data_IF_779201631537
#
_entry.id   IF_779201631537
#
_cell.length_a   1.000
_cell.length_b   1.000
_cell.length_c   1.000
_cell.angle_alpha   90.00
_cell.angle_beta   90.00
_cell.angle_gamma   90.00
#
_symmetry.space_group_name_H-M   'P 1'
#
loop_
_entity.id
_entity.type
_entity.pdbx_description
1 polymer ?
#
# COMPACT_ATOMS: atom_id res chain seq x y z
N UNK A 1 22.84 -6.66 22.97
CA UNK A 1 21.82 -6.98 22.87
C UNK A 1 20.70 -5.99 22.52
N UNK A 2 20.44 -5.32 23.42
CA UNK A 2 19.28 -4.16 23.02
C UNK A 2 20.04 -3.07 21.91
N UNK A 3 20.85 -3.09 21.23
CA UNK A 3 21.72 -2.32 20.42
C UNK A 3 20.51 -2.95 19.19
N UNK A 4 20.88 -4.34 18.91
CA UNK A 4 20.06 -4.99 17.69
C UNK A 4 18.95 -4.43 17.85
N UNK A 5 18.20 -4.00 18.61
CA UNK A 5 16.57 -3.92 18.83
C UNK A 5 16.07 -2.74 18.39
N UNK A 6 17.06 -1.69 18.69
CA UNK A 6 16.87 -0.46 18.45
C UNK A 6 17.17 0.28 16.87
N UNK A 7 17.87 -0.23 16.00
CA UNK A 7 18.48 0.07 15.12
C UNK A 7 17.78 -0.59 13.60
N UNK A 8 17.18 -2.00 14.57
CA UNK A 8 16.34 -2.84 13.32
C UNK A 8 15.10 -2.19 12.79
N UNK A 9 14.61 -1.07 13.63
CA UNK A 9 13.64 -0.42 12.90
C UNK A 9 13.57 0.17 11.74
N UNK A 10 14.85 0.45 11.13
CA UNK A 10 15.20 1.19 9.98
C UNK A 10 16.44 1.19 9.36
N UNK A 11 17.03 0.18 9.48
CA UNK A 11 18.23 0.26 8.54
C UNK A 11 18.23 -1.19 7.57
N UNK A 12 18.13 -1.15 6.11
CA UNK A 12 19.03 -1.48 5.63
C UNK A 12 19.69 -0.85 4.07
N UNK A 13 20.82 -0.06 4.40
CA UNK A 13 21.43 0.16 3.63
C UNK A 13 21.89 -0.54 2.46
N UNK A 14 22.03 -0.51 1.06
CA UNK A 14 23.07 -1.52 0.39
C UNK A 14 24.00 -1.48 0.44
N UNK A 15 24.96 -2.41 0.87
CA UNK A 15 26.64 -2.26 0.56
C UNK A 15 27.07 -2.20 -0.98
N UNK A 16 28.16 -1.17 -1.19
CA UNK A 16 28.48 -1.61 -2.14
C UNK A 16 28.99 -2.74 -2.12
N UNK A 17 29.02 -3.94 -3.23
CA UNK A 17 29.54 -5.23 -3.82
C UNK A 17 31.32 -4.56 -4.16
N UNK A 18 31.98 -4.29 -3.21
CA UNK A 18 33.64 -4.40 -4.25
C UNK A 18 34.01 -5.81 -4.46
N UNK A 19 34.51 -5.76 -5.49
CA UNK A 19 34.75 -6.78 -6.30
C UNK A 19 36.66 -7.20 -5.67
N UNK A 20 36.50 -8.14 -4.64
CA UNK A 20 37.96 -8.43 -4.26
C UNK A 20 38.70 -9.60 -5.05
N UNK A 21 39.68 -9.26 -5.69
CA UNK A 21 40.40 -10.66 -6.10
C UNK A 21 41.24 -11.20 -4.99
N UNK A 22 41.79 -12.47 -6.01
CA UNK A 22 42.47 -13.68 -4.74
C UNK A 22 43.63 -13.25 -4.06
N UNK A 23 43.47 -12.98 -3.07
CA UNK A 23 44.95 -12.60 -2.34
C UNK A 23 45.26 -12.53 -0.58
N UNK A 24 45.33 -14.35 -0.56
CA UNK A 24 45.96 -13.88 1.15
C UNK A 24 44.48 -13.59 2.20
N UNK A 25 44.57 -14.90 3.11
CA UNK A 25 43.25 -14.44 3.92
C UNK A 25 43.86 -13.46 5.09
N UNK A 26 43.06 -12.72 5.58
CA UNK A 26 43.82 -11.55 6.78
C UNK A 26 43.63 -12.66 8.38
N UNK A 27 44.55 -12.49 8.69
CA UNK A 27 44.09 -12.78 10.20
C UNK A 27 42.88 -11.96 11.08
N UNK A 28 42.58 -13.20 11.84
CA UNK A 28 41.29 -12.90 12.82
C UNK A 28 41.71 -11.63 13.62
N UNK A 29 40.95 -10.25 12.97
CA UNK A 29 40.59 -9.04 13.28
C UNK A 29 39.95 -9.22 14.93
N UNK A 30 40.45 -9.29 16.14
CA UNK A 30 39.78 -8.70 17.10
C UNK A 30 39.05 -7.78 17.49
N UNK A 31 37.59 -7.55 16.90
CA UNK A 31 36.44 -6.92 16.95
C UNK A 31 36.83 -6.44 18.59
N UNK A 32 37.46 -4.94 18.50
CA UNK A 32 37.23 -4.24 19.91
C UNK A 32 35.62 -4.16 20.10
N UNK A 33 35.64 -4.67 21.63
CA UNK A 33 33.81 -4.42 21.69
C UNK A 33 33.14 -3.08 21.45
N UNK A 34 32.46 -3.08 20.71
CA UNK A 34 31.88 -1.75 20.31
C UNK A 34 31.18 -1.14 21.20
N UNK A 35 31.53 0.25 22.23
CA UNK A 35 30.88 0.67 22.84
C UNK A 35 29.43 0.91 22.59
N UNK A 36 28.63 0.40 23.22
CA UNK A 36 27.03 0.00 23.14
C UNK A 36 26.67 2.04 23.63
N UNK A 37 25.87 2.54 22.19
CA UNK A 37 25.66 3.41 22.72
C UNK A 37 24.68 3.75 23.82
N UNK A 38 24.64 4.71 24.91
CA UNK A 38 23.95 4.75 25.91
C UNK A 38 22.35 4.63 25.90
N UNK A 39 21.62 4.04 26.29
CA UNK A 39 19.96 4.79 26.63
C UNK A 39 19.73 5.32 27.69
N UNK A 40 19.40 6.94 27.02
CA UNK A 40 18.79 7.54 28.19
C UNK A 40 16.73 7.47 28.73
N UNK A 41 16.67 7.42 30.00
CA UNK A 41 15.29 7.35 30.21
C UNK A 41 15.12 8.42 31.20
N UNK A 42 14.16 9.13 30.89
CA UNK A 42 13.28 10.00 31.71
C UNK A 42 11.94 9.72 32.36
N UNK A 43 12.26 10.00 33.83
CA UNK A 43 10.41 9.72 33.85
C UNK A 43 10.26 10.58 35.52
N UNK A 44 9.06 10.56 36.17
CA UNK A 44 8.95 11.50 36.94
C UNK A 44 9.21 10.45 38.29
N UNK A 45 9.02 9.46 38.28
CA UNK A 45 9.22 7.91 39.22
C UNK A 45 10.07 7.28 38.49
N UNK A 46 10.78 6.45 39.37
CA UNK A 46 11.48 5.27 39.33
C UNK A 46 10.89 4.43 40.12
N UNK A 47 10.71 3.39 40.18
CA UNK A 47 10.07 2.08 41.26
C UNK A 47 11.24 0.59 40.50
N UNK A 48 12.27 0.43 41.72
CA UNK A 48 13.16 -1.17 40.99
C UNK A 48 13.08 -2.34 42.01
N UNK A 49 13.34 -3.15 41.37
CA UNK A 49 13.17 -4.72 42.33
C UNK A 49 14.62 -5.24 41.84
N UNK A 50 14.47 -6.56 42.07
CA UNK A 50 15.69 -7.20 41.32
C UNK A 50 15.35 -7.75 40.11
N UNK A 51 14.34 -7.61 39.48
CA UNK A 51 13.68 -8.92 38.09
C UNK A 51 12.90 -7.89 37.76
N UNK A 52 12.41 -6.35 38.10
CA UNK A 52 12.31 -5.21 37.43
C UNK A 52 12.31 -4.12 37.11
N UNK A 53 12.33 -2.97 36.93
CA UNK A 53 11.83 -1.42 37.15
C UNK A 53 11.05 -0.79 35.78
N UNK A 54 10.20 -0.25 36.97
CA UNK A 54 9.04 0.73 36.55
C UNK A 54 9.07 2.26 36.41
N UNK A 55 9.04 2.57 35.35
CA UNK A 55 9.02 4.16 35.37
C UNK A 55 7.76 4.98 34.68
N UNK A 56 7.75 5.76 35.38
CA UNK A 56 6.12 6.35 35.11
C UNK A 56 5.95 7.93 35.17
N UNK A 57 5.27 8.47 34.76
CA UNK A 57 4.57 9.50 34.47
C UNK A 57 5.44 10.50 33.42
N UNK A 58 5.21 10.52 32.52
CA UNK A 58 5.54 11.70 31.42
C UNK A 58 7.65 10.43 30.54
N UNK A 59 7.39 9.33 30.42
CA UNK A 59 8.82 8.14 30.24
C UNK A 59 9.07 8.63 28.59
N UNK A 60 10.25 9.37 28.53
CA UNK A 60 10.90 9.33 27.61
C UNK A 60 12.14 8.72 27.27
N UNK A 61 12.54 7.71 26.49
CA UNK A 61 13.23 7.10 26.53
C UNK A 61 14.10 7.53 25.09
N UNK A 62 15.30 7.90 25.01
CA UNK A 62 16.46 8.35 23.76
C UNK A 62 17.22 7.26 23.57
N UNK A 63 17.76 7.00 22.48
CA UNK A 63 18.92 6.49 21.76
C UNK A 63 19.12 6.81 20.30
N UNK A 64 20.48 7.48 20.35
CA UNK A 64 20.33 7.88 19.07
C UNK A 64 19.57 9.02 18.19
N UNK A 65 18.95 8.97 17.45
CA UNK A 65 17.93 9.54 16.57
C UNK A 65 17.02 9.01 16.92
N UNK A 66 16.41 7.91 18.30
CA UNK A 66 15.26 7.50 18.65
C UNK A 66 14.34 8.32 19.58
N UNK A 67 13.35 8.65 19.31
CA UNK A 67 12.82 9.00 20.89
C UNK A 67 11.31 8.34 20.85
N UNK A 68 11.75 7.52 22.24
CA UNK A 68 10.37 6.73 22.39
C UNK A 68 9.22 6.93 23.61
N UNK A 69 8.28 7.48 23.53
CA UNK A 69 7.29 7.91 24.46
C UNK A 69 6.12 7.36 25.03
N UNK A 70 5.94 7.16 26.33
CA UNK A 70 4.24 6.65 26.95
C UNK A 70 4.34 7.19 28.31
N UNK A 71 3.78 6.43 28.99
CA UNK A 71 3.02 7.24 30.50
C UNK A 71 3.85 6.23 31.11
N UNK A 72 3.97 4.86 31.48
CA UNK A 72 4.69 3.74 31.97
C UNK A 72 5.54 2.95 31.13
N UNK A 73 6.61 2.55 32.01
CA UNK A 73 7.37 1.61 30.65
C UNK A 73 8.01 0.73 32.03
N UNK A 74 7.59 -0.74 31.65
CA UNK A 74 8.22 -1.91 32.86
C UNK A 74 9.23 -2.30 32.11
N UNK A 75 10.66 -2.69 32.60
CA UNK A 75 11.67 -3.38 31.94
C UNK A 75 11.62 -4.70 33.00
N UNK A 76 11.66 -5.67 32.57
CA UNK A 76 11.73 -7.13 33.59
C UNK A 76 13.55 -7.29 32.71
N UNK A 77 13.93 -8.10 34.02
CA UNK A 77 15.36 -8.68 34.33
C UNK A 77 15.55 -10.31 34.36
N UNK A 78 16.00 -10.86 33.71
CA UNK A 78 16.69 -12.21 34.20
C UNK A 78 18.06 -12.20 34.97
N UNK A 79 18.40 -11.85 35.82
CA UNK A 79 19.62 -11.92 36.83
C UNK A 79 20.15 -10.37 36.65
N UNK A 80 21.43 -9.95 36.99
CA UNK A 80 21.96 -8.57 36.93
C UNK A 80 22.24 -7.77 35.95
N UNK A 81 21.67 -7.68 34.88
CA UNK A 81 21.00 -6.74 33.92
C UNK A 81 20.92 -7.42 32.95
N UNK A 82 20.50 -8.31 32.48
CA UNK A 82 19.76 -8.83 31.22
C UNK A 82 18.47 -8.47 31.27
N UNK A 83 18.46 -7.77 30.49
CA UNK A 83 16.04 -7.23 29.95
C UNK A 83 16.33 -8.15 29.35
N UNK A 84 15.04 -8.45 29.76
CA UNK A 84 14.55 -9.83 28.79
C UNK A 84 12.75 -8.82 28.20
N UNK A 85 11.91 -8.60 28.94
CA UNK A 85 10.94 -7.65 28.30
C UNK A 85 11.14 -6.28 28.37
N UNK A 86 10.37 -5.65 27.40
CA UNK A 86 10.37 -3.77 27.81
C UNK A 86 8.50 -3.63 27.75
N UNK A 87 8.27 -3.14 28.52
CA UNK A 87 6.63 -2.68 28.17
C UNK A 87 6.17 -1.24 28.02
N UNK A 88 5.69 -0.66 27.22
CA UNK A 88 5.25 0.75 27.21
C UNK A 88 4.11 0.87 27.38
N UNK A 89 3.36 1.75 27.99
CA UNK A 89 1.90 1.40 27.91
C UNK A 89 1.07 2.93 28.02
N UNK A 90 0.31 3.19 27.34
CA UNK A 90 -0.42 4.53 27.79
C UNK A 90 0.35 5.67 26.42
N UNK A 91 -0.75 5.89 25.48
CA UNK A 91 0.11 6.95 24.67
C UNK A 91 1.89 6.52 23.83
N UNK A 92 1.52 5.49 23.50
CA UNK A 92 3.26 5.33 22.73
C UNK A 92 3.07 5.79 21.80
N UNK A 93 4.39 6.52 21.28
CA UNK A 93 4.99 6.54 20.32
C UNK A 93 6.27 6.92 20.36
N UNK A 94 6.79 6.80 18.66
CA UNK A 94 7.86 6.38 18.23
C UNK A 94 8.02 7.30 17.47
N UNK A 95 9.45 7.90 17.51
CA UNK A 95 9.97 8.38 16.24
C UNK A 95 11.36 8.13 16.09
N UNK A 96 11.93 8.21 14.75
CA UNK A 96 13.27 7.81 14.29
C UNK A 96 13.32 8.11 13.26
N UNK A 97 14.15 8.80 12.70
CA UNK A 97 14.57 9.37 11.26
C UNK A 97 13.92 9.81 10.04
N UNK A 98 12.66 10.43 10.87
CA UNK A 98 11.48 10.92 10.14
C UNK A 98 10.39 9.63 10.29
N UNK A 99 10.68 8.67 10.53
CA UNK A 99 9.36 7.43 10.82
C UNK A 99 8.89 7.90 12.23
N UNK A 100 7.42 7.56 12.02
CA UNK A 100 6.85 7.56 13.39
C UNK A 100 6.08 6.31 13.34
N UNK A 101 6.07 5.58 14.65
CA UNK A 101 4.89 4.22 15.73
C UNK A 101 4.37 5.04 16.27
N UNK A 102 2.55 4.77 16.57
CA UNK A 102 2.19 5.25 17.66
C UNK A 102 0.73 4.10 18.04
N UNK A 103 0.52 3.90 19.45
CA UNK A 103 -0.59 2.85 19.83
C UNK A 103 -0.61 3.23 21.14
N UNK A 104 -1.37 2.46 21.71
CA UNK A 104 -1.70 2.43 23.04
C UNK A 104 -0.73 1.50 24.18
N UNK A 105 -0.28 0.68 23.57
CA UNK A 105 0.71 -0.45 24.45
C UNK A 105 1.69 -1.28 23.06
N UNK A 106 3.26 -1.13 23.79
CA UNK A 106 4.19 -1.68 23.21
C UNK A 106 4.72 -2.50 24.05
N UNK A 107 5.04 -4.09 23.47
CA UNK A 107 6.01 -4.72 24.08
C UNK A 107 6.99 -5.77 23.41
N UNK A 108 7.73 -5.25 23.76
CA UNK A 108 9.14 -6.26 23.20
C UNK A 108 9.52 -7.10 24.40
N UNK A 109 9.44 -8.05 23.55
CA UNK A 109 10.37 -9.36 24.25
C UNK A 109 12.10 -9.29 23.31
N UNK A 110 12.62 -9.10 24.42
CA UNK A 110 14.07 -9.01 23.98
C UNK A 110 15.05 -10.31 23.18
N UNK A 111 14.73 -11.35 24.02
CA UNK A 111 15.72 -12.70 23.89
C UNK A 111 15.44 -13.35 22.28
N UNK A 112 13.67 -12.74 21.70
CA UNK A 112 12.81 -13.48 20.31
C UNK A 112 13.21 -11.88 19.99
N UNK A 113 13.47 -10.94 19.90
CA UNK A 113 13.01 -9.59 19.03
C UNK A 113 12.01 -9.47 18.87
N UNK A 114 10.91 -9.65 19.19
CA UNK A 114 9.46 -9.82 19.02
C UNK A 114 8.79 -8.49 19.77
N UNK A 115 8.88 -7.26 18.56
CA UNK A 115 7.81 -6.19 19.46
C UNK A 115 6.52 -6.51 18.52
N UNK A 116 5.00 -6.23 19.76
CA UNK A 116 4.01 -6.35 19.43
C UNK A 116 3.22 -4.94 19.91
N UNK A 117 2.86 -3.68 18.79
CA UNK A 117 1.46 -2.93 19.09
C UNK A 117 0.45 -3.04 19.21
N UNK A 118 -0.81 -2.07 20.22
CA UNK A 118 -1.82 -2.83 20.17
C UNK A 118 -2.56 -1.57 20.30
N UNK A 119 -3.56 -1.59 20.63
CA UNK A 119 -4.59 -0.17 20.62
C UNK A 119 -4.27 0.85 19.59
N UNK A 120 -5.12 0.62 18.53
CA UNK A 120 -4.72 1.62 16.87
C UNK A 120 -3.27 1.69 16.78
N UNK A 121 -2.72 0.80 16.57
CA UNK A 121 -1.48 1.06 16.12
C UNK A 121 -1.19 1.72 14.88
N UNK A 122 -0.29 2.44 14.73
CA UNK A 122 -0.21 2.98 13.39
C UNK A 122 1.17 3.56 13.04
N UNK A 123 2.07 2.90 11.86
CA UNK A 123 3.24 3.06 11.93
C UNK A 123 3.47 3.92 10.48
N UNK A 124 4.41 5.32 10.04
CA UNK A 124 4.48 5.77 8.91
C UNK A 124 5.80 5.92 8.84
N UNK A 125 6.34 5.99 7.74
CA UNK A 125 7.39 6.10 6.86
C UNK A 125 6.74 7.44 6.03
N UNK A 126 8.16 8.22 5.06
CA UNK A 126 7.72 9.59 4.00
C UNK A 126 6.81 8.85 2.80
N UNK A 127 6.89 7.65 2.79
CA UNK A 127 5.75 7.20 1.25
C UNK A 127 4.56 5.97 1.70
N UNK A 128 4.54 5.39 2.98
CA UNK A 128 3.75 4.33 3.39
C UNK A 128 3.00 4.81 4.79
N UNK A 129 1.76 4.61 4.96
CA UNK A 129 0.93 4.59 6.52
C UNK A 129 0.65 2.97 6.20
N UNK A 130 0.89 2.31 7.87
CA UNK A 130 0.31 1.28 7.77
C UNK A 130 -0.44 1.56 9.37
N UNK A 131 -1.66 0.99 9.84
CA UNK A 131 -2.93 0.73 10.13
C UNK A 131 -3.32 -0.65 10.20
N UNK A 132 -4.09 -1.07 11.63
CA UNK A 132 -4.26 -2.22 12.17
C UNK A 132 -4.88 -2.28 13.50
N UNK A 133 -5.16 -3.91 14.12
CA UNK A 133 -5.88 -4.18 15.47
C UNK A 133 -4.87 -4.45 16.17
N UNK A 134 -3.70 -4.93 15.24
CA UNK A 134 -2.37 -5.50 16.21
C UNK A 134 -1.23 -5.61 15.47
N UNK A 135 -0.01 -4.68 15.02
CA UNK A 135 1.00 -5.10 14.42
C UNK A 135 2.09 -5.88 15.62
N UNK A 136 2.85 -6.47 14.89
CA UNK A 136 3.70 -7.63 15.05
C UNK A 136 5.01 -7.59 14.05
N UNK A 137 6.26 -6.78 15.22
CA UNK A 137 7.16 -6.64 13.92
C UNK A 137 8.68 -8.04 15.06
N UNK A 138 9.27 -8.50 13.76
CA UNK A 138 10.65 -9.88 14.34
C UNK A 138 11.65 -8.93 13.59
N UNK A 139 12.38 -9.36 14.62
CA UNK A 139 13.82 -8.50 14.05
C UNK A 139 14.83 -9.58 14.46
N UNK A 140 15.07 -10.35 12.86
CA UNK A 140 16.29 -11.50 12.78
C UNK A 140 16.78 -11.02 11.85
N UNK A 141 18.18 -12.14 12.00
CA UNK A 141 19.20 -11.63 10.85
C UNK A 141 18.98 -11.54 9.73
N UNK A 142 18.10 -12.12 8.89
CA UNK A 142 18.00 -11.56 7.24
C UNK A 142 16.92 -10.35 7.29
N UNK A 143 16.55 -9.49 8.25
CA UNK A 143 15.86 -8.36 8.34
C UNK A 143 14.80 -8.35 9.24
N UNK A 144 14.03 -7.43 8.62
CA UNK A 144 12.31 -7.12 9.67
C UNK A 144 11.52 -7.66 9.12
N UNK A 145 10.77 -8.58 9.46
CA UNK A 145 9.49 -9.28 9.22
C UNK A 145 8.68 -8.50 10.06
N UNK A 146 6.92 -8.23 9.55
CA UNK A 146 6.26 -7.63 10.06
C UNK A 146 4.88 -8.33 9.95
N UNK A 147 3.99 -7.79 10.76
CA UNK A 147 3.05 -8.77 10.54
C UNK A 147 1.35 -8.13 11.32
N UNK A 148 0.37 -7.72 10.50
CA UNK A 148 -1.00 -7.07 11.01
C UNK A 148 -1.79 -7.07 10.53
N UNK A 149 -2.70 -7.44 11.41
CA UNK A 149 -4.10 -7.87 11.82
C UNK A 149 -4.94 -6.86 11.41
N UNK A 150 -6.08 -7.08 10.68
CA UNK A 150 -6.91 -5.81 10.22
C UNK A 150 -6.30 -4.82 9.21
N UNK A 151 -5.54 -5.26 8.26
CA UNK A 151 -4.70 -3.98 7.95
C UNK A 151 -4.62 -3.01 7.23
N UNK A 152 -4.79 -1.72 7.16
CA UNK A 152 -4.77 -0.33 6.28
C UNK A 152 -3.94 -0.23 5.65
N UNK A 153 -3.20 -0.21 4.35
CA UNK A 153 -2.10 -0.01 3.92
C UNK A 153 -2.50 1.52 3.12
N UNK A 154 -1.51 2.54 3.16
CA UNK A 154 -1.81 3.71 2.50
C UNK A 154 -0.18 3.64 2.13
N UNK A 155 -0.20 3.33 0.54
CA UNK A 155 1.14 4.11 -0.14
C UNK A 155 0.86 5.56 -0.52
N UNK A 156 1.68 5.93 -0.63
CA UNK A 156 1.32 7.94 -0.70
C UNK A 156 2.02 8.03 -2.21
N UNK A 157 2.48 7.15 -2.77
CA UNK A 157 3.51 7.28 -4.19
C UNK A 157 3.48 6.18 -4.54
N UNK A 158 2.04 6.01 -5.27
CA UNK A 158 2.41 4.80 -6.24
C UNK A 158 2.54 5.50 -7.80
N UNK A 159 3.89 5.55 -9.03
CA UNK A 159 4.03 5.98 -10.19
C UNK A 159 3.18 5.37 -10.92
N UNK A 160 1.44 5.23 -11.08
CA UNK A 160 0.91 4.61 -12.36
C UNK A 160 1.49 6.17 -13.55
N UNK A 161 2.19 5.61 -14.61
CA UNK A 161 2.38 6.32 -16.17
C UNK A 161 1.38 6.16 -16.60
N UNK A 162 0.39 7.53 -16.85
CA UNK A 162 -0.64 7.43 -17.95
C UNK A 162 -0.03 7.96 -18.87
N UNK A 163 -0.05 7.12 -20.18
CA UNK A 163 0.62 7.11 -21.40
C UNK A 163 -0.07 8.48 -22.14
N UNK A 164 0.53 9.16 -22.30
CA UNK A 164 -0.24 10.73 -23.06
C UNK A 164 0.31 10.65 -24.66
N UNK A 165 -1.49 11.15 -24.84
CA UNK A 165 -1.59 11.34 -26.10
C UNK A 165 -1.25 12.41 -26.46
N UNK A 166 -0.01 12.91 -27.07
CA UNK A 166 0.22 14.34 -27.60
C UNK A 166 1.77 15.02 -26.46
N UNK A 167 2.35 15.02 -27.71
CA UNK A 167 3.96 15.98 -26.74
C UNK A 167 3.79 17.10 -26.60
N UNK A 168 3.72 17.07 -25.49
CA UNK A 168 3.64 18.37 -24.62
C UNK A 168 4.70 18.00 -23.55
N UNK A 169 5.48 19.68 -22.95
CA UNK A 169 6.42 19.15 -21.70
C UNK A 169 6.31 18.20 -20.52
N UNK A 170 7.46 17.80 -20.45
CA UNK A 170 7.48 16.79 -19.18
C UNK A 170 6.72 17.67 -18.18
N UNK A 171 5.22 16.92 -17.75
CA UNK A 171 3.97 17.04 -16.70
C UNK A 171 4.81 16.46 -15.61
N UNK A 172 5.14 16.32 -14.54
CA UNK A 172 5.59 15.60 -13.67
C UNK A 172 4.67 14.21 -13.41
N UNK A 173 4.91 13.51 -13.37
CA UNK A 173 4.03 12.49 -13.00
C UNK A 173 3.23 12.16 -11.59
N UNK A 174 1.92 12.46 -11.73
CA UNK A 174 1.02 12.76 -10.74
C UNK A 174 1.13 11.08 -10.04
N UNK A 175 1.15 11.83 -8.69
CA UNK A 175 1.59 10.63 -7.97
C UNK A 175 0.14 10.68 -6.97
N UNK A 176 -0.73 9.62 -6.95
CA UNK A 176 -1.70 9.52 -5.91
C UNK A 176 -1.96 8.21 -5.27
N UNK A 177 -2.21 8.21 -4.05
CA UNK A 177 -2.19 7.12 -3.06
C UNK A 177 -2.69 6.27 -3.58
N UNK A 178 -2.36 4.85 -3.00
CA UNK A 178 -3.07 3.50 -3.01
C UNK A 178 -3.23 3.49 -1.75
N UNK A 179 -4.76 2.62 -1.37
CA UNK A 179 -4.98 2.08 -0.33
C UNK A 179 -5.51 0.70 -0.45
N UNK A 180 -4.54 -0.38 0.49
CA UNK A 180 -4.78 -1.43 0.16
C UNK A 180 -5.60 -2.49 1.85
N UNK A 181 -6.52 -2.84 1.68
CA UNK A 181 -6.93 -3.18 3.17
C UNK A 181 -7.12 -4.70 3.09
N UNK A 182 -6.56 -5.21 3.98
CA UNK A 182 -6.88 -6.94 4.18
C UNK A 182 -7.07 -7.41 5.35
N UNK A 183 -7.58 -8.50 5.92
CA UNK A 183 -7.93 -9.13 7.28
C UNK A 183 -6.35 -9.27 7.72
N UNK A 184 -5.38 -9.52 7.18
CA UNK A 184 -3.60 -10.09 8.02
C UNK A 184 -2.92 -9.69 6.42
N UNK A 185 -2.06 -9.03 6.69
CA UNK A 185 -0.91 -9.07 6.21
C UNK A 185 0.80 -9.03 6.72
N UNK A 186 1.42 -10.08 5.75
CA UNK A 186 2.90 -10.39 6.73
C UNK A 186 3.55 -10.27 5.56
N UNK A 187 4.93 -9.34 6.17
CA UNK A 187 5.64 -8.35 4.93
C UNK A 187 6.81 -8.21 5.27
N UNK A 188 8.34 -8.26 4.20
CA UNK A 188 9.52 -7.91 4.36
C UNK A 188 9.98 -7.35 3.39
N UNK A 189 11.59 -6.87 3.91
CA UNK A 189 12.12 -5.94 2.61
C UNK A 189 11.51 -6.28 1.15
N UNK A 190 11.51 -7.35 0.58
CA UNK A 190 11.18 -7.82 -0.55
C UNK A 190 9.70 -8.02 -1.08
N UNK A 191 9.29 -8.04 0.04
CA UNK A 191 7.53 -8.32 -0.05
C UNK A 191 6.84 -8.37 0.65
N UNK A 192 5.43 -8.03 0.22
CA UNK A 192 4.28 -8.07 1.27
C UNK A 192 3.15 -9.46 1.05
N UNK A 193 2.33 -10.16 1.67
CA UNK A 193 1.44 -10.62 1.45
C UNK A 193 0.33 -10.52 2.33
N UNK A 194 -0.62 -10.00 1.25
CA UNK A 194 -2.33 -9.53 1.67
C UNK A 194 -3.20 -10.65 1.62
N UNK A 195 -4.10 -11.55 2.76
CA UNK A 195 -4.94 -12.53 2.71
C UNK A 195 -5.87 -12.07 3.52
N UNK A 196 -7.13 -12.79 3.03
CA UNK A 196 -8.70 -12.36 3.07
C UNK A 196 -9.55 -11.01 2.87
N UNK A 197 -9.83 -11.17 2.02
CA UNK A 197 -10.61 -9.82 1.04
C UNK A 197 -9.92 -8.84 1.13
N UNK A 198 -9.32 -9.15 0.33
CA UNK A 198 -7.59 -7.71 -0.39
C UNK A 198 -9.05 -7.14 -0.91
N UNK A 199 -8.72 -5.73 -0.83
CA UNK A 199 -9.20 -4.84 -1.49
C UNK A 199 -8.54 -3.18 -1.99
N UNK A 200 -8.12 -3.33 -3.28
CA UNK A 200 -6.95 -2.42 -3.34
C UNK A 200 -7.87 -1.32 -4.38
N UNK A 201 -7.64 0.03 -3.56
CA UNK A 201 -8.42 1.45 -4.12
C UNK A 201 -7.04 2.61 -4.64
N UNK A 202 -7.20 3.01 -6.19
CA UNK A 202 -6.23 3.69 -6.43
C UNK A 202 -6.77 4.34 -7.68
N UNK A 203 -7.19 5.88 -7.12
CA UNK A 203 -7.41 6.33 -8.33
C UNK A 203 -9.47 5.74 -8.89
N UNK A 204 -9.63 5.35 -10.16
CA UNK A 204 -10.50 4.91 -10.38
C UNK A 204 -10.65 3.12 -10.26
N UNK A 205 -9.65 2.98 -10.22
CA UNK A 205 -9.56 1.36 -9.71
C UNK A 205 -9.75 0.84 -8.53
N UNK A 206 -10.97 0.07 -8.51
CA UNK A 206 -11.38 -0.91 -7.39
C UNK A 206 -10.97 -2.15 -8.18
N UNK A 207 -10.09 -2.60 -7.10
CA UNK A 207 -9.61 -4.35 -7.32
C UNK A 207 -9.34 -5.06 -5.81
N UNK A 208 -10.02 -6.51 -6.58
CA UNK A 208 -10.20 -7.21 -5.21
C UNK A 208 -10.04 -8.66 -5.54
N UNK A 209 -9.42 -9.25 -4.21
CA UNK A 209 -9.03 -10.95 -4.37
C UNK A 209 -9.23 -11.33 -3.27
N UNK A 210 -8.72 -12.49 -3.11
CA UNK A 210 -8.61 -13.30 -1.76
C UNK A 210 -7.38 -13.49 -0.79
N UNK A 211 -6.38 -13.12 -2.20
CA UNK A 211 -4.87 -13.41 -1.64
C UNK A 211 -4.15 -11.70 -2.57
N UNK A 212 -3.30 -11.04 -2.25
CA UNK A 212 -2.59 -10.42 -3.22
C UNK A 212 -0.62 -10.35 -2.78
N UNK A 213 -0.32 -10.27 -2.95
CA UNK A 213 1.79 -10.41 -3.05
C UNK A 213 1.79 -9.17 -3.96
N UNK A 214 2.64 -8.74 -3.40
CA UNK A 214 3.57 -7.13 -3.23
C UNK A 214 4.58 -7.71 -3.82
N UNK A 215 5.30 -7.50 -4.55
CA UNK A 215 7.32 -7.29 -4.99
C UNK A 215 7.74 -5.61 -4.78
N UNK A 216 8.55 -5.58 -4.11
CA UNK A 216 9.52 -4.43 -4.11
C UNK A 216 10.61 -4.06 -5.04
N UNK A 217 10.65 -3.28 -5.25
CA UNK A 217 12.24 -3.30 -5.95
C UNK A 217 13.17 -2.85 -5.22
N UNK A 218 14.64 -2.61 -5.13
CA UNK A 218 15.81 -2.08 -4.58
C UNK A 218 14.99 -0.68 -3.66
N UNK A 219 14.11 0.08 -4.59
CA UNK A 219 14.08 1.49 -4.26
C UNK A 219 12.56 1.86 -3.18
N UNK A 220 12.44 -0.11 -2.89
CA UNK A 220 11.10 -0.28 -1.82
C UNK A 220 9.90 0.52 -2.52
N UNK A 221 10.19 0.71 -3.58
CA UNK A 221 8.67 0.79 -4.48
C UNK A 221 8.27 -0.58 -5.11
N UNK A 222 6.42 -0.62 -5.15
CA UNK A 222 6.27 -1.55 -5.44
C UNK A 222 6.09 -1.87 -6.97
N UNK A 223 6.87 -2.73 -7.74
CA UNK A 223 7.37 -3.35 -8.73
C UNK A 223 6.43 -4.17 -9.39
N UNK A 224 5.51 -4.72 -8.74
CA UNK A 224 4.50 -6.16 -9.19
C UNK A 224 3.84 -6.17 -8.40
N UNK A 225 2.33 -6.36 -8.46
CA UNK A 225 1.32 -7.09 -8.08
C UNK A 225 0.52 -8.17 -8.07
N UNK A 226 0.66 -9.46 -7.82
CA UNK A 226 -0.39 -10.31 -8.00
C UNK A 226 -1.27 -10.55 -7.29
N UNK A 227 -2.52 -10.82 -7.46
CA UNK A 227 -4.08 -11.30 -7.02
C UNK A 227 -4.45 -12.32 -7.36
N UNK A 228 -4.62 -13.17 -6.52
CA UNK A 228 -4.77 -14.61 -6.96
C UNK A 228 -6.95 -14.96 -5.65
N UNK A 229 -7.41 -15.60 -6.68
CA UNK A 229 -8.69 -16.34 -5.91
C UNK A 229 -10.13 -15.06 -6.22
N UNK A 230 -10.88 -14.97 -7.07
CA UNK A 230 -11.96 -14.24 -7.52
C UNK A 230 -12.16 -13.23 -7.69
N UNK A 231 -10.61 -12.72 -8.36
CA UNK A 231 -10.49 -11.72 -9.16
C UNK A 231 -11.18 -10.90 -9.68
N UNK A 232 -11.87 -9.86 -9.39
CA UNK A 232 -12.83 -8.48 -9.96
C UNK A 232 -11.45 -7.09 -9.73
N UNK A 233 -11.58 -6.94 -11.08
CA UNK A 233 -11.53 -5.38 -11.20
C UNK A 233 -12.40 -4.31 -11.73
N UNK A 234 -12.65 -3.34 -11.56
CA UNK A 234 -13.40 -1.91 -11.59
C UNK A 234 -12.43 -1.13 -12.48
N UNK A 235 -12.34 -0.15 -13.13
CA UNK A 235 -12.09 1.15 -13.42
C UNK A 235 -12.89 2.04 -14.73
N UNK A 236 -13.44 2.78 -13.28
CA UNK A 236 -14.52 3.58 -14.27
C UNK A 236 -15.81 2.90 -14.57
N UNK A 237 -16.39 2.86 -15.90
CA UNK A 237 -17.31 2.15 -16.16
C UNK A 237 -16.97 0.52 -16.55
N UNK A 238 -16.48 0.02 -16.65
CA UNK A 238 -15.01 -1.11 -17.38
C UNK A 238 -15.10 -2.01 -15.94
N UNK A 239 -15.58 -2.96 -16.30
CA UNK A 239 -15.50 -4.20 -15.22
C UNK A 239 -14.51 -5.96 -15.74
N UNK A 240 -13.29 -6.17 -15.24
CA UNK A 240 -13.53 -7.29 -15.58
C UNK A 240 -13.11 -8.27 -14.15
N UNK A 241 -12.90 -9.53 -14.52
CA UNK A 241 -12.69 -10.69 -13.60
C UNK A 241 -12.16 -11.98 -14.18
N UNK A 242 -11.64 -12.71 -13.49
CA UNK A 242 -10.53 -14.16 -13.65
C UNK A 242 -9.90 -14.58 -12.09
N UNK A 243 -9.67 -15.83 -12.48
CA UNK A 243 -9.19 -16.38 -10.92
C UNK A 243 -7.50 -15.44 -10.56
N UNK A 244 -6.97 -15.12 -11.64
CA UNK A 244 -5.92 -14.15 -11.08
C UNK A 244 -5.71 -12.87 -12.41
N UNK A 245 -4.92 -12.16 -11.70
CA UNK A 245 -4.03 -11.32 -12.42
C UNK A 245 -3.18 -11.00 -11.82
N UNK A 246 -2.40 -10.21 -12.39
CA UNK A 246 -0.88 -9.69 -12.43
C UNK A 246 -1.12 -8.01 -12.96
N UNK A 247 -0.11 -6.99 -11.81
CA UNK A 247 -0.33 -5.89 -12.17
C UNK A 247 1.26 -5.69 -12.41
N UNK A 248 1.69 -5.26 -13.52
CA UNK A 248 2.78 -4.53 -13.45
C UNK A 248 2.95 -2.68 -13.05
N UNK A 249 3.30 -2.41 -11.85
CA UNK A 249 3.15 -1.12 -11.76
C UNK A 249 3.77 0.22 -12.48
N UNK A 250 5.12 -0.06 -12.70
CA UNK A 250 5.54 0.80 -13.58
C UNK A 250 4.67 1.29 -15.10
N UNK A 251 4.65 0.31 -15.49
CA UNK A 251 3.88 0.42 -16.55
C UNK A 251 2.27 0.52 -17.10
N UNK A 252 1.66 -0.07 -15.52
CA UNK A 252 0.26 0.26 -15.40
C UNK A 252 -0.27 -0.70 -16.23
N UNK A 253 0.24 -1.91 -16.59
CA UNK A 253 -0.45 -3.18 -17.49
C UNK A 253 -1.29 -4.17 -16.22
N UNK A 254 -1.69 -4.47 -16.48
CA UNK A 254 -2.89 -5.78 -15.83
C UNK A 254 -3.00 -6.72 -16.80
N UNK A 255 -2.31 -7.94 -15.99
CA UNK A 255 -3.14 -8.93 -17.05
C UNK A 255 -4.01 -9.88 -16.25
N UNK A 256 -5.30 -10.85 -17.19
CA UNK A 256 -6.11 -11.58 -15.91
C UNK A 256 -6.20 -12.92 -16.25
N UNK A 257 -6.24 -13.98 -15.89
CA UNK A 257 -6.45 -15.05 -16.42
C UNK A 257 -7.17 -15.99 -15.91
N UNK A 258 -7.59 -17.06 -16.06
CA UNK A 258 -8.29 -17.90 -15.57
C UNK A 258 -10.21 -17.95 -15.43
N UNK A 259 -10.19 -18.22 -17.05
CA UNK A 259 -11.42 -17.89 -17.80
C UNK A 259 -12.29 -16.28 -17.19
N UNK A 260 -11.04 -15.62 -17.49
CA UNK A 260 -11.33 -14.05 -17.77
C UNK A 260 -12.43 -13.22 -18.52
N UNK A 261 -13.49 -12.38 -18.03
CA UNK A 261 -14.23 -11.93 -18.82
C UNK A 261 -14.13 -10.36 -18.54
N UNK A 262 -14.15 -9.29 -19.49
CA UNK A 262 -14.29 -8.27 -19.82
C UNK A 262 -15.55 -7.58 -19.81
N UNK A 263 -16.49 -6.61 -19.25
CA UNK A 263 -17.34 -5.83 -19.90
C UNK A 263 -17.56 -4.65 -19.79
N UNK A 264 -17.99 -3.44 -20.69
CA UNK A 264 -18.32 -2.41 -21.08
C UNK A 264 -19.69 -2.02 -20.89
N UNK A 265 -20.50 -0.64 -20.61
CA UNK A 265 -21.38 -0.83 -20.99
C UNK A 265 -22.20 -1.24 -21.95
N UNK A 266 -21.72 -1.94 -23.22
CA UNK A 266 -22.02 -2.58 -24.45
C UNK A 266 -21.48 -3.67 -24.83
N UNK A 267 -20.90 -4.13 -24.64
CA UNK A 267 -19.82 -5.13 -24.94
C UNK A 267 -19.10 -5.57 -23.63
N UNK A 268 -19.76 -7.10 -23.96
CA UNK A 268 -19.12 -8.68 -23.28
C UNK A 268 -17.98 -9.61 -23.88
N UNK A 269 -17.10 -9.26 -22.91
CA UNK A 269 -15.31 -10.04 -23.81
C UNK A 269 -15.58 -11.49 -22.89
N UNK A 270 -14.74 -12.18 -23.44
CA UNK A 270 -14.55 -13.68 -22.77
C UNK A 270 -13.17 -14.29 -23.59
N UNK A 271 -12.21 -14.51 -22.92
CA UNK A 271 -11.22 -14.71 -23.85
C UNK A 271 -10.51 -16.32 -22.97
N UNK A 272 -8.78 -16.18 -23.43
CA UNK A 272 -7.97 -17.11 -22.07
C UNK A 272 -7.12 -15.78 -21.09
N UNK A 273 -6.85 -15.22 -22.19
CA UNK A 273 -6.09 -13.78 -21.48
C UNK A 273 -6.73 -12.58 -21.77
N UNK A 274 -6.95 -11.50 -20.08
CA UNK A 274 -7.24 -10.22 -20.78
C UNK A 274 -6.40 -9.53 -20.32
N UNK A 275 -5.73 -8.71 -21.39
CA UNK A 275 -4.40 -7.35 -20.86
C UNK A 275 -5.33 -5.93 -20.91
N UNK A 276 -4.69 -5.15 -20.20
CA UNK A 276 -5.64 -3.75 -19.77
C UNK A 276 -4.18 -3.09 -19.18
N UNK A 277 -4.60 -1.26 -19.34
CA UNK A 277 -3.92 -0.43 -18.75
C UNK A 277 -4.88 0.16 -18.51
N UNK A 278 -4.39 0.64 -16.62
CA UNK A 278 -5.34 1.19 -15.89
C UNK A 278 -5.04 2.67 -16.32
N UNK A 279 -6.54 3.24 -16.43
CA UNK A 279 -6.86 4.38 -16.92
C UNK A 279 -6.62 4.76 -18.34
N UNK A 280 -6.39 3.97 -19.34
CA UNK A 280 -6.72 3.60 -20.86
C UNK A 280 -8.05 3.14 -21.25
N UNK A 281 -7.87 3.36 -22.19
CA UNK A 281 -9.46 2.85 -22.85
C UNK A 281 -8.98 1.52 -23.87
N UNK A 282 -7.77 0.88 -23.84
CA UNK A 282 -7.07 0.17 -24.45
C UNK A 282 -7.53 -1.36 -23.50
N UNK A 283 -7.25 -2.28 -24.44
CA UNK A 283 -7.65 -3.55 -24.03
C UNK A 283 -7.25 -4.99 -25.10
N UNK A 284 -6.33 -5.91 -25.04
CA UNK A 284 -6.06 -6.87 -26.02
C UNK A 284 -6.98 -7.97 -25.03
N UNK A 285 -7.40 -9.13 -25.65
CA UNK A 285 -8.30 -10.47 -25.52
C UNK A 285 -7.70 -11.12 -26.19
N UNK A 286 -7.33 -12.21 -25.91
CA UNK A 286 -6.78 -13.34 -26.29
C UNK A 286 -7.78 -14.62 -26.67
N UNK A 287 -7.96 -15.58 -27.82
CA UNK A 287 -8.94 -16.13 -27.89
C UNK A 287 -10.78 -15.38 -27.59
N UNK A 288 -10.95 -14.96 -27.99
CA UNK A 288 -11.82 -13.79 -27.66
C UNK A 288 -13.06 -14.47 -28.28
N UNK A 289 -14.27 -13.98 -27.59
CA UNK A 289 -15.63 -14.30 -27.44
C UNK A 289 -16.00 -13.17 -27.24
N UNK A 290 -16.89 -12.18 -28.03
CA UNK A 290 -17.18 -11.20 -27.98
C UNK A 290 -18.55 -10.66 -28.37
N UNK A 291 -19.47 -10.08 -26.98
CA UNK A 291 -20.44 -10.36 -27.08
C UNK A 291 -21.37 -8.62 -27.46
N UNK A 292 -21.64 -8.13 -28.60
CA UNK A 292 -22.36 -7.14 -28.38
C UNK A 292 -23.75 -6.78 -28.33
N UNK A 293 -24.14 -5.63 -27.39
CA UNK A 293 -25.49 -5.80 -26.93
C UNK A 293 -25.88 -4.71 -27.77
N UNK A 294 -26.63 -4.99 -29.08
CA UNK A 294 -27.32 -3.69 -30.09
C UNK A 294 -28.78 -3.17 -29.24
N UNK A 295 -28.16 -1.96 -29.18
CA UNK A 295 -29.77 -0.73 -28.49
C UNK A 295 -30.73 -1.45 -29.37
N UNK A 296 -31.80 -1.12 -28.30
CA UNK A 296 -33.26 -1.56 -29.06
C UNK A 296 -33.58 -0.61 -30.33
N UNK A 297 -33.82 -1.17 -31.35
CA UNK A 297 -34.09 0.04 -32.77
C UNK A 297 -34.94 0.34 -32.57
N UNK A 298 -35.21 1.85 -32.41
CA UNK A 298 -36.37 2.55 -32.45
C UNK A 298 -37.06 2.42 -33.24
N UNK A 299 -38.35 1.58 -33.59
CA UNK A 299 -39.17 1.15 -34.68
C UNK A 299 -39.31 2.61 -35.27
N UNK A 300 -38.68 2.96 -36.40
CA UNK A 300 -39.16 3.95 -37.51
C UNK A 300 -41.02 3.91 -37.26
N UNK A 301 -41.19 4.87 -37.20
CA UNK A 301 -42.61 5.19 -37.07
C UNK A 301 -43.08 5.33 -38.64
N UNK A 302 -43.82 4.22 -39.33
CA UNK A 302 -44.74 4.36 -40.55
C UNK A 302 -45.52 5.64 -40.61
N UNK A 303 -44.52 6.59 -41.41
CA UNK A 303 -45.33 7.68 -41.89
C UNK A 303 -47.02 7.62 -42.22
N UNK A 304 -47.29 9.17 -41.94
CA UNK A 304 -48.94 9.03 -41.82
C UNK A 304 -49.00 9.89 -43.30
N UNK A 305 -50.05 9.19 -43.61
CA UNK A 305 -50.79 9.45 -45.19
C UNK A 305 -50.50 11.07 -45.54
N UNK A 306 -50.46 10.99 -47.11
CA UNK A 306 -50.72 12.40 -47.85
C UNK A 306 -52.53 12.87 -47.49
N UNK A 307 -52.41 14.12 -47.17
CA UNK A 307 -53.27 14.31 -47.23
C UNK A 307 -53.88 15.29 -48.53
N UNK A 308 -54.87 15.74 -49.14
CA UNK A 308 -54.99 16.06 -50.71
C UNK A 308 -55.02 18.12 -50.37
N UNK A 309 -54.37 18.43 -51.57
CA UNK A 309 -53.92 19.67 -51.31
C UNK A 309 -55.31 20.74 -51.13
N UNK A 310 -55.12 21.46 -50.18
CA UNK A 310 -56.12 22.85 -49.84
C UNK A 310 -55.61 24.00 -50.56
N UNK A 311 -56.12 24.72 -51.49
CA UNK A 311 -56.17 25.71 -52.27
C UNK A 311 -55.54 27.21 -51.24
N UNK A 312 -54.70 27.65 -52.00
CA UNK A 312 -54.80 29.20 -51.10
C UNK A 312 -55.42 30.16 -51.39
N UNK A 313 -55.49 31.07 -50.67
CA UNK A 313 -56.27 32.44 -50.95
C UNK A 313 -54.98 34.10 -50.35
N UNK A 314 -54.83 34.31 -51.82
CA UNK A 314 -54.02 35.80 -51.55
C UNK A 314 -54.72 36.50 -50.46
N UNK A 315 -54.00 37.95 -49.98
CA UNK A 315 -53.57 38.83 -49.79
C UNK A 315 -53.22 39.96 -49.12
N UNK A 316 -52.16 40.69 -49.64
CA UNK A 316 -51.95 42.11 -49.45
C UNK A 316 -51.65 42.45 -47.80
N UNK A 317 -50.56 43.20 -47.38
CA UNK A 317 -50.47 44.42 -46.87
C UNK A 317 -50.07 45.07 -46.12
N UNK A 318 -48.98 45.18 -45.65
CA UNK A 318 -48.20 46.46 -44.98
C UNK A 318 -48.43 47.26 -43.89
N UNK A 319 -47.56 47.48 -43.26
CA UNK A 319 -47.47 48.66 -42.34
C UNK A 319 -46.05 48.59 -41.08
N UNK A 320 -45.06 49.19 -42.28
CA UNK A 320 -44.65 49.60 -41.09
C UNK A 320 -44.74 50.32 -39.41
N UNK A 321 -43.62 49.96 -38.60
CA UNK A 321 -43.18 51.24 -37.98
C UNK A 321 -42.20 51.37 -36.98
N UNK A 322 -40.91 51.29 -36.65
CA UNK A 322 -40.35 52.15 -35.76
C UNK A 322 -39.96 51.78 -34.14
N UNK A 323 -38.81 51.71 -33.81
CA UNK A 323 -38.48 51.91 -32.43
C UNK A 323 -38.73 53.32 -31.99
N UNK A 324 -38.56 53.39 -30.79
CA UNK A 324 -37.33 53.43 -30.06
C UNK A 324 -36.72 52.31 -29.51
#
# INVERSE_FOLDING_TARGET
MIEYLLTAFFVAQPVPVASAAPGAAPAPREEKPRLRDPVEITSKRVRGSRDQAIFSGDVVVKQRTMDLRCDEMTASYTGPREVTRVECAGNMRLVDEGRTAQGERAVLDVPSGRLVVTGSPEARDPTTALRGSEVRLLMGARGMEYEVDDAVVTLEAAPLRTPRKGGGKEGGAQRFPAEITARRVVGSSTQAVFTGDVVVKHRTLDLRCDKMITYFSATREVSRAECVGHVRAQDGARQARGERAELNVPTGVLWLTGNPEARDATTHLRGSEVRMTIGDANFEVKDAVVTVESAPSVPKGKGAGKGPPGKSPDNSQSGSTRQP
#
